data_IF_626111932626
#
_entry.id   IF_626111932626
#
_cell.length_a   1.000
_cell.length_b   1.000
_cell.length_c   1.000
_cell.angle_alpha   90.00
_cell.angle_beta   90.00
_cell.angle_gamma   90.00
#
_symmetry.space_group_name_H-M   'P 1'
#
loop_
_entity.id
_entity.type
_entity.pdbx_description
1 polymer ?
#
# COMPACT_ATOMS: atom_id res chain seq x y z
N UNK A 1 -5.02 30.34 -17.52
CA UNK A 1 -6.16 30.10 -17.64
C UNK A 1 -5.93 28.51 -19.03
N UNK A 2 -5.39 27.92 -19.10
CA UNK A 2 -5.06 26.42 -19.86
C UNK A 2 -4.89 25.13 -19.38
N UNK A 3 -5.88 25.17 -19.77
CA UNK A 3 -6.43 23.48 -18.75
C UNK A 3 -5.82 22.31 -20.00
N UNK A 4 -4.28 22.04 -19.44
CA UNK A 4 -3.91 20.78 -20.93
C UNK A 4 -3.85 19.91 -19.59
N UNK A 5 -4.59 18.73 -19.68
CA UNK A 5 -4.98 17.86 -18.98
C UNK A 5 -5.21 16.22 -20.44
N UNK A 6 -4.18 16.00 -20.66
CA UNK A 6 -3.80 14.92 -21.45
C UNK A 6 -5.33 13.98 -20.90
N UNK A 7 -6.00 13.37 -22.52
CA UNK A 7 -7.28 12.50 -22.43
C UNK A 7 -6.44 10.75 -22.52
N UNK A 8 -6.35 10.50 -21.26
CA UNK A 8 -6.71 9.15 -21.13
C UNK A 8 -7.60 8.74 -21.26
N UNK A 9 -7.90 8.28 -22.96
CA UNK A 9 -8.74 7.20 -23.06
C UNK A 9 -8.67 6.24 -22.76
N UNK A 10 -9.52 5.89 -20.65
CA UNK A 10 -10.12 4.51 -20.67
C UNK A 10 -11.07 4.09 -21.73
N UNK A 11 -10.89 3.34 -22.45
CA UNK A 11 -11.57 2.72 -23.27
C UNK A 11 -12.27 1.80 -22.45
N UNK A 12 -13.97 2.12 -22.37
CA UNK A 12 -14.90 1.96 -21.84
C UNK A 12 -14.87 -0.22 -22.73
N UNK A 13 -14.36 -0.78 -22.25
CA UNK A 13 -14.77 -1.74 -22.90
C UNK A 13 -15.99 -2.52 -21.69
N UNK A 14 -17.11 -2.30 -23.07
CA UNK A 14 -18.31 -2.77 -22.40
C UNK A 14 -18.28 -4.39 -22.21
N UNK A 15 -17.85 -4.80 -21.13
CA UNK A 15 -18.00 -6.20 -20.35
C UNK A 15 -19.84 -6.32 -20.08
N UNK A 16 -20.07 -6.88 -21.74
CA UNK A 16 -21.34 -7.27 -21.72
C UNK A 16 -21.49 -8.50 -20.33
N UNK A 17 -22.16 -8.63 -19.71
CA UNK A 17 -22.81 -9.07 -18.39
C UNK A 17 -23.92 -9.94 -19.08
N UNK A 18 -23.39 -11.05 -19.50
CA UNK A 18 -23.97 -12.15 -20.32
C UNK A 18 -22.98 -13.36 -20.18
N UNK A 19 -23.45 -13.99 -19.47
CA UNK A 19 -23.40 -15.73 -19.58
C UNK A 19 -22.16 -15.80 -17.84
N UNK A 20 -22.77 -16.15 -17.18
CA UNK A 20 -23.51 -16.94 -16.28
C UNK A 20 -24.11 -18.38 -16.45
N UNK A 21 -23.83 -18.65 -17.77
CA UNK A 21 -24.51 -20.05 -18.20
C UNK A 21 -23.84 -20.75 -17.36
N UNK A 22 -25.11 -21.83 -16.40
CA UNK A 22 -24.64 -22.49 -15.40
C UNK A 22 -24.08 -23.55 -15.97
N UNK A 23 -23.12 -23.68 -15.41
CA UNK A 23 -22.50 -25.30 -15.05
C UNK A 23 -23.29 -25.80 -14.43
N UNK A 24 -23.95 -26.56 -15.41
CA UNK A 24 -25.09 -27.59 -14.78
C UNK A 24 -24.12 -28.98 -14.37
N UNK A 25 -23.84 -28.67 -12.63
CA UNK A 25 -23.69 -29.59 -12.29
C UNK A 25 -25.32 -30.71 -12.19
N UNK A 26 -24.80 -31.39 -13.24
CA UNK A 26 -25.78 -32.40 -13.53
C UNK A 26 -25.88 -33.68 -11.82
N UNK A 27 -26.38 -33.15 -11.07
CA UNK A 27 -26.75 -33.59 -10.24
C UNK A 27 -27.85 -34.73 -10.78
N UNK A 28 -27.15 -36.00 -10.58
CA UNK A 28 -28.24 -37.11 -11.32
C UNK A 28 -29.50 -37.10 -10.15
N UNK A 29 -30.37 -36.63 -11.18
CA UNK A 29 -31.74 -37.18 -10.76
C UNK A 29 -31.82 -38.64 -10.59
N UNK A 30 -31.46 -39.84 -9.90
CA UNK A 30 -31.61 -40.63 -9.31
C UNK A 30 -32.15 -41.23 -7.74
N UNK A 31 -33.13 -40.66 -7.45
CA UNK A 31 -33.92 -41.63 -6.40
C UNK A 31 -35.49 -40.48 -6.68
N UNK A 32 -35.96 -40.22 -7.48
CA UNK A 32 -37.48 -39.87 -7.94
C UNK A 32 -38.37 -40.96 -6.82
N UNK A 33 -37.96 -41.30 -5.49
CA UNK A 33 -39.19 -42.03 -4.67
C UNK A 33 -40.30 -40.63 -4.56
N UNK A 34 -41.15 -40.46 -5.69
CA UNK A 34 -42.23 -39.86 -5.03
C UNK A 34 -43.17 -40.71 -3.52
N UNK A 35 -42.59 -41.21 -3.28
CA UNK A 35 -43.90 -41.75 -1.92
C UNK A 35 -44.54 -39.96 -1.26
N UNK A 36 -45.59 -40.30 -1.61
CA UNK A 36 -46.86 -39.57 -0.81
C UNK A 36 -46.46 -39.55 0.35
N UNK A 37 -45.80 -38.74 1.24
CA UNK A 37 -46.12 -39.34 2.88
C UNK A 37 -47.52 -38.57 2.57
N UNK A 38 -48.47 -38.95 2.80
CA UNK A 38 -49.19 -38.69 3.89
C UNK A 38 -48.75 -39.10 5.15
N UNK A 39 -49.23 -37.77 6.22
CA UNK A 39 -48.80 -37.72 7.81
C UNK A 39 -49.47 -39.16 8.09
N UNK A 40 -48.68 -40.46 8.25
CA UNK A 40 -49.24 -41.24 8.99
C UNK A 40 -49.10 -40.88 10.78
N UNK A 41 -50.37 -40.13 10.85
CA UNK A 41 -50.88 -40.11 12.44
C UNK A 41 -50.60 -41.54 13.29
N UNK A 42 -49.68 -42.40 12.75
CA UNK A 42 -49.15 -43.53 13.99
C UNK A 42 -49.24 -42.81 15.31
N UNK A 43 -50.26 -43.20 15.95
CA UNK A 43 -50.54 -42.96 17.96
C UNK A 43 -49.45 -44.27 18.23
N UNK A 44 -48.25 -43.96 17.66
CA UNK A 44 -47.43 -45.14 18.29
C UNK A 44 -47.20 -44.84 19.95
N UNK A 45 -47.74 -45.57 20.72
CA UNK A 45 -47.31 -45.57 22.22
C UNK A 45 -45.77 -45.62 22.46
N UNK A 46 -45.37 -44.43 22.28
CA UNK A 46 -43.59 -44.76 22.72
C UNK A 46 -43.72 -45.05 23.89
N UNK A 47 -42.80 -46.14 24.84
CA UNK A 47 -42.87 -46.41 25.82
C UNK A 47 -41.83 -44.92 26.65
N UNK A 48 -41.82 -45.15 27.85
CA UNK A 48 -41.51 -43.75 28.70
C UNK A 48 -39.91 -43.69 28.33
N UNK A 49 -39.12 -45.11 28.46
CA UNK A 49 -38.01 -45.30 28.67
C UNK A 49 -37.16 -44.78 26.85
N UNK A 50 -37.89 -45.20 25.87
CA UNK A 50 -38.05 -44.90 24.92
C UNK A 50 -37.91 -42.86 24.36
N UNK A 51 -38.76 -42.28 25.16
CA UNK A 51 -39.10 -41.19 24.72
C UNK A 51 -38.16 -39.88 25.76
N UNK A 52 -37.84 -40.76 26.59
CA UNK A 52 -36.48 -40.47 27.36
C UNK A 52 -35.36 -40.57 26.78
N UNK A 53 -35.03 -41.55 25.90
CA UNK A 53 -34.08 -41.62 24.93
C UNK A 53 -33.79 -40.55 23.76
N UNK A 54 -35.35 -39.82 23.43
CA UNK A 54 -35.33 -39.15 22.41
C UNK A 54 -35.26 -38.08 22.60
N UNK A 55 -35.48 -37.60 24.09
CA UNK A 55 -35.71 -36.07 24.39
C UNK A 55 -33.91 -35.75 24.99
N UNK A 56 -33.29 -36.75 25.31
CA UNK A 56 -31.93 -37.45 25.67
C UNK A 56 -31.21 -36.57 23.88
N UNK A 57 -31.35 -37.57 23.00
CA UNK A 57 -30.62 -37.12 22.02
C UNK A 57 -31.25 -35.49 21.25
N UNK A 58 -32.50 -35.16 21.59
CA UNK A 58 -32.59 -33.80 20.85
C UNK A 58 -31.63 -32.87 21.80
N UNK A 59 -31.50 -32.94 23.05
CA UNK A 59 -30.90 -32.08 23.62
C UNK A 59 -29.35 -32.00 23.47
N UNK A 60 -28.86 -33.61 22.78
CA UNK A 60 -27.64 -33.26 22.36
C UNK A 60 -27.39 -32.72 21.10
N UNK A 61 -28.50 -33.09 20.25
CA UNK A 61 -28.19 -32.38 18.81
C UNK A 61 -28.67 -30.52 18.83
N UNK A 62 -29.48 -30.28 19.63
CA UNK A 62 -29.63 -29.14 20.01
C UNK A 62 -28.50 -28.22 20.51
N UNK A 63 -28.04 -29.13 21.39
CA UNK A 63 -25.90 -28.01 21.68
C UNK A 63 -25.05 -28.45 21.04
N UNK A 64 -25.03 -29.17 20.02
CA UNK A 64 -24.33 -29.24 18.93
C UNK A 64 -24.66 -28.45 17.92
N UNK A 65 -25.65 -27.99 17.76
CA UNK A 65 -26.31 -27.01 16.52
C UNK A 65 -25.84 -25.59 17.75
N UNK A 66 -26.13 -25.17 18.55
CA UNK A 66 -25.62 -24.43 19.08
C UNK A 66 -24.35 -23.84 19.35
N UNK A 67 -23.15 -25.14 19.57
CA UNK A 67 -22.22 -24.57 19.57
C UNK A 67 -21.70 -24.66 18.36
N UNK A 68 -21.94 -25.01 17.08
CA UNK A 68 -21.97 -24.71 15.65
C UNK A 68 -22.04 -23.35 15.33
N UNK A 69 -22.89 -23.01 15.89
CA UNK A 69 -23.49 -21.18 15.45
C UNK A 69 -22.74 -20.05 16.11
N UNK A 70 -22.57 -20.92 17.55
CA UNK A 70 -21.82 -20.15 18.39
C UNK A 70 -19.79 -19.79 17.51
N UNK A 71 -19.43 -20.88 16.91
CA UNK A 71 -18.61 -20.80 16.44
C UNK A 71 -18.17 -20.10 14.93
N UNK A 72 -19.27 -19.90 14.00
CA UNK A 72 -19.87 -19.11 12.86
C UNK A 72 -20.02 -17.68 13.63
N UNK A 73 -20.61 -17.52 14.52
CA UNK A 73 -20.84 -16.04 15.00
C UNK A 73 -19.13 -15.15 15.19
N UNK A 74 -18.64 -16.24 15.85
CA UNK A 74 -17.07 -16.15 16.45
C UNK A 74 -16.37 -15.45 15.31
N UNK A 75 -16.24 -16.91 14.22
CA UNK A 75 -15.41 -16.69 13.09
C UNK A 75 -15.84 -15.58 12.48
N UNK A 76 -17.42 -14.84 11.96
CA UNK A 76 -17.66 -13.53 11.90
C UNK A 76 -17.06 -12.46 12.15
N UNK A 77 -17.18 -12.32 13.37
CA UNK A 77 -16.77 -11.44 14.04
C UNK A 77 -15.18 -11.34 14.12
N UNK A 78 -14.40 -12.30 13.77
CA UNK A 78 -12.77 -12.42 13.34
C UNK A 78 -12.37 -12.29 12.45
N UNK A 79 -13.22 -12.02 11.13
CA UNK A 79 -13.14 -11.63 10.01
C UNK A 79 -13.52 -10.26 9.76
N UNK A 80 -14.27 -9.88 10.37
CA UNK A 80 -14.91 -8.34 10.27
C UNK A 80 -13.81 -7.19 10.86
N UNK A 81 -13.40 -7.71 12.08
CA UNK A 81 -12.28 -7.65 12.84
C UNK A 81 -10.84 -7.39 12.01
N UNK A 82 -10.36 -8.63 10.92
CA UNK A 82 -8.96 -8.30 10.49
C UNK A 82 -9.13 -7.53 9.42
N UNK A 83 -10.88 -7.36 8.34
CA UNK A 83 -11.04 -6.65 7.73
C UNK A 83 -10.35 -4.97 8.11
N UNK A 84 -11.27 -4.36 9.34
CA UNK A 84 -11.43 -3.54 9.70
C UNK A 84 -9.73 -2.92 10.21
N UNK A 85 -9.19 -3.86 10.97
CA UNK A 85 -7.82 -3.46 10.83
C UNK A 85 -6.62 -3.74 9.73
N UNK A 86 -7.09 -3.89 8.75
CA UNK A 86 -6.31 -4.10 7.49
C UNK A 86 -6.59 -3.03 6.77
N UNK A 87 -7.96 -2.62 6.61
CA UNK A 87 -8.47 -1.22 6.16
C UNK A 87 -7.09 0.13 7.14
N UNK A 88 -8.12 0.49 8.56
CA UNK A 88 -6.79 1.13 9.13
C UNK A 88 -5.55 0.94 8.74
N UNK A 89 -4.67 -0.06 8.82
CA UNK A 89 -3.34 -0.17 8.26
C UNK A 89 -2.65 0.01 7.40
N UNK A 90 -4.07 0.40 6.36
CA UNK A 90 -3.79 0.75 4.73
C UNK A 90 -3.75 2.01 4.71
N UNK A 91 -4.71 2.95 5.31
CA UNK A 91 -5.20 4.20 5.72
C UNK A 91 -3.69 4.65 6.35
N UNK A 92 -3.52 4.28 7.41
CA UNK A 92 -2.15 4.96 8.24
C UNK A 92 -0.98 4.79 6.90
N UNK A 93 -0.77 3.78 6.47
CA UNK A 93 0.55 3.72 5.98
C UNK A 93 0.43 4.59 4.43
N UNK A 94 -0.60 4.59 3.89
CA UNK A 94 -1.01 5.44 2.87
C UNK A 94 -0.68 7.22 3.57
N UNK A 95 -1.44 7.45 4.55
CA UNK A 95 -0.84 9.08 4.82
C UNK A 95 0.82 8.89 5.46
N UNK A 96 1.26 8.09 5.79
CA UNK A 96 2.75 7.98 6.36
C UNK A 96 3.16 8.37 4.60
N UNK A 97 2.74 7.50 3.44
CA UNK A 97 3.39 7.73 1.90
C UNK A 97 3.50 9.00 1.80
N UNK A 98 2.52 9.54 2.10
CA UNK A 98 1.87 10.99 1.53
C UNK A 98 2.77 11.98 2.24
N UNK A 99 2.80 11.89 3.78
CA UNK A 99 4.05 12.76 4.26
C UNK A 99 4.87 12.65 3.64
N UNK A 100 5.71 11.62 3.16
CA UNK A 100 7.35 11.46 3.46
C UNK A 100 7.51 11.95 2.14
N UNK A 101 6.88 11.67 1.02
CA UNK A 101 6.25 12.31 -0.57
C UNK A 101 6.76 14.03 -0.02
N UNK A 102 5.68 14.47 0.56
CA UNK A 102 5.31 16.03 0.83
C UNK A 102 7.14 16.70 1.53
N UNK A 103 7.46 15.51 2.99
CA UNK A 103 8.82 15.82 3.12
C UNK A 103 10.18 15.91 2.17
N UNK A 104 10.29 14.69 1.24
CA UNK A 104 10.56 14.92 0.08
C UNK A 104 10.89 16.08 -1.03
N UNK A 105 9.53 16.11 -1.15
CA UNK A 105 9.49 17.44 -2.12
C UNK A 105 9.77 18.63 -1.54
N UNK A 106 9.84 18.76 -0.34
CA UNK A 106 10.32 20.14 0.57
C UNK A 106 12.10 20.03 0.32
N UNK A 107 12.47 19.25 0.87
CA UNK A 107 13.75 18.94 0.50
C UNK A 107 14.20 19.76 -0.48
N UNK A 108 13.90 18.96 -1.73
CA UNK A 108 14.32 18.87 -2.92
C UNK A 108 14.01 20.19 -3.49
N UNK A 109 13.29 20.96 -3.04
CA UNK A 109 12.70 22.76 -3.22
C UNK A 109 13.85 23.18 -2.52
N UNK A 110 13.91 22.64 -1.57
CA UNK A 110 15.38 23.90 -0.51
C UNK A 110 16.40 24.06 -1.33
N UNK A 111 17.05 22.23 -1.62
CA UNK A 111 18.07 22.14 -2.31
C UNK A 111 17.85 22.68 -3.87
N UNK A 112 17.24 23.19 -4.84
CA UNK A 112 17.06 23.79 -6.05
C UNK A 112 16.71 25.16 -5.22
N UNK A 113 16.61 25.62 -4.38
CA UNK A 113 16.89 27.09 -4.16
C UNK A 113 18.27 27.31 -3.72
N UNK A 114 18.78 26.43 -3.00
CA UNK A 114 20.61 26.59 -2.37
C UNK A 114 20.96 26.34 -3.82
N UNK A 115 20.85 25.52 -5.02
CA UNK A 115 21.84 25.50 -5.71
C UNK A 115 21.56 26.69 -6.73
N UNK A 116 19.85 27.41 -6.94
CA UNK A 116 20.37 28.41 -7.30
C UNK A 116 20.66 29.94 -7.00
N UNK A 117 20.33 30.10 -5.72
CA UNK A 117 21.73 30.74 -5.18
C UNK A 117 22.98 31.19 -5.35
N UNK A 118 23.33 29.63 -4.93
CA UNK A 118 24.66 29.26 -5.33
C UNK A 118 25.23 29.43 -6.90
N UNK A 119 24.57 29.30 -8.20
CA UNK A 119 24.22 30.13 -9.03
C UNK A 119 24.84 31.26 -9.52
N UNK A 120 23.39 31.99 -9.23
CA UNK A 120 23.41 33.13 -8.82
C UNK A 120 24.79 33.89 -8.27
N UNK A 121 25.46 33.56 -7.37
CA UNK A 121 26.96 33.56 -6.74
C UNK A 121 27.39 33.71 -7.46
N UNK A 122 27.53 32.69 -8.28
CA UNK A 122 28.74 32.29 -9.14
C UNK A 122 28.36 33.05 -10.46
N UNK A 123 27.76 33.56 -11.05
CA UNK A 123 27.47 34.13 -11.72
C UNK A 123 27.89 36.03 -11.76
N UNK A 124 27.61 36.50 -10.29
CA UNK A 124 28.54 37.24 -9.88
C UNK A 124 30.33 37.70 -10.19
N UNK A 125 30.59 37.12 -10.38
CA UNK A 125 32.13 37.16 -10.41
C UNK A 125 32.38 37.86 -11.62
N UNK A 126 32.63 39.11 -11.61
CA UNK A 126 33.19 39.85 -12.31
C UNK A 126 34.66 39.67 -12.93
N UNK A 127 35.58 38.98 -12.37
CA UNK A 127 36.69 38.08 -12.48
C UNK A 127 36.86 36.51 -12.60
N UNK A 128 36.83 36.18 -13.59
CA UNK A 128 37.47 34.57 -14.13
C UNK A 128 38.18 33.71 -12.94
N UNK A 129 39.48 34.97 -12.31
CA UNK A 129 40.24 34.05 -11.21
C UNK A 129 39.44 34.01 -9.87
N UNK A 130 38.14 34.79 -9.66
CA UNK A 130 37.96 34.46 -8.23
C UNK A 130 37.01 33.43 -8.39
N UNK A 131 36.38 33.09 -9.65
CA UNK A 131 35.74 31.65 -10.20
C UNK A 131 37.06 30.47 -10.02
N UNK A 132 37.64 30.39 -10.42
CA UNK A 132 38.85 29.55 -10.55
C UNK A 132 39.18 29.24 -9.16
N UNK A 133 39.33 30.02 -8.39
CA UNK A 133 40.13 30.37 -6.40
C UNK A 133 38.56 29.74 -5.95
N UNK A 134 37.61 30.02 -6.09
CA UNK A 134 36.39 29.29 -5.59
C UNK A 134 36.26 27.57 -5.87
N UNK A 135 36.74 27.50 -6.75
CA UNK A 135 35.95 26.34 -7.25
C UNK A 135 37.75 25.11 -7.17
N UNK A 136 38.85 25.76 -6.93
CA UNK A 136 39.71 24.58 -6.86
C UNK A 136 40.19 24.50 -4.74
N UNK A 137 40.68 23.17 -4.37
CA UNK A 137 41.23 23.61 -3.08
C UNK A 137 42.03 24.33 -2.75
N UNK A 138 41.85 25.04 -2.07
CA UNK A 138 42.98 26.55 -2.11
C UNK A 138 43.69 25.99 -0.16
N UNK A 139 43.05 25.66 0.34
CA UNK A 139 43.27 25.84 1.68
C UNK A 139 44.28 23.93 2.18
N UNK A 140 44.99 24.32 2.58
CA UNK A 140 45.86 23.10 3.24
C UNK A 140 45.25 21.87 3.92
N UNK A 141 45.37 21.00 3.34
CA UNK A 141 44.68 19.87 3.95
C UNK A 141 43.13 19.22 2.92
N UNK A 142 42.60 19.87 2.04
CA UNK A 142 41.48 20.11 1.01
C UNK A 142 41.21 19.20 -0.06
N UNK A 143 42.97 19.11 -0.32
CA UNK A 143 43.47 18.26 -2.07
C UNK A 143 43.46 17.13 -1.69
N UNK A 144 42.69 15.81 -2.25
CA UNK A 144 42.66 14.65 -2.02
C UNK A 144 43.93 13.71 -2.91
N UNK A 145 44.58 14.47 -3.74
CA UNK A 145 45.30 14.00 -4.28
C UNK A 145 46.69 13.91 -3.48
N UNK A 146 47.84 12.82 -4.45
CA UNK A 146 49.08 13.05 -3.44
C UNK A 146 50.21 13.66 -3.94
N UNK A 147 50.42 14.49 -5.15
CA UNK A 147 50.91 15.47 -5.40
C UNK A 147 50.99 16.54 -4.82
N UNK A 148 52.19 17.46 -4.51
CA UNK A 148 51.97 18.74 -3.71
C UNK A 148 51.97 19.93 -5.06
N UNK A 149 50.58 20.60 -4.67
CA UNK A 149 50.20 21.47 -5.02
C UNK A 149 50.64 22.74 -4.81
N UNK A 150 50.99 22.82 -3.60
CA UNK A 150 51.24 24.22 -3.02
C UNK A 150 51.93 25.09 -3.91
N UNK A 151 52.94 24.98 -4.27
CA UNK A 151 53.18 26.02 -5.41
C UNK A 151 51.95 26.29 -6.79
N UNK A 152 51.42 25.61 -7.00
CA UNK A 152 49.85 26.25 -7.94
C UNK A 152 49.25 26.82 -6.79
N UNK A 153 48.52 26.66 -5.58
CA UNK A 153 48.05 27.50 -5.22
C UNK A 153 48.53 28.95 -5.08
N UNK A 154 49.98 28.92 -4.81
CA UNK A 154 50.19 30.37 -4.49
C UNK A 154 50.01 31.14 -6.08
N UNK A 155 50.62 30.41 -7.01
CA UNK A 155 50.71 31.06 -8.17
C UNK A 155 49.25 31.84 -8.76
N UNK A 156 48.22 30.33 -8.53
CA UNK A 156 46.68 31.18 -9.01
C UNK A 156 46.37 31.98 -7.71
N UNK A 157 46.54 32.34 -6.50
CA UNK A 157 46.41 33.39 -5.83
C UNK A 157 47.51 34.67 -5.83
N UNK A 158 48.53 34.59 -6.46
CA UNK A 158 48.96 35.63 -7.06
C UNK A 158 48.38 36.46 -8.09
N UNK A 159 48.09 35.50 -9.21
CA UNK A 159 46.83 35.80 -10.31
C UNK A 159 45.88 36.90 -10.16
N UNK A 160 45.39 36.21 -9.57
CA UNK A 160 44.38 37.05 -8.94
C UNK A 160 44.48 37.97 -8.38
N UNK A 161 45.24 37.91 -7.27
CA UNK A 161 45.66 39.64 -6.37
C UNK A 161 45.99 40.83 -7.70
N UNK A 162 46.85 40.34 -8.64
CA UNK A 162 47.31 40.79 -9.75
C UNK A 162 46.08 41.44 -10.66
N UNK A 163 45.33 40.70 -11.05
CA UNK A 163 43.86 41.47 -11.87
C UNK A 163 42.52 41.81 -11.25
N UNK A 164 42.67 41.77 -10.17
CA UNK A 164 41.67 42.86 -8.98
C UNK A 164 42.54 44.05 -8.48
N UNK A 165 43.80 44.60 -9.15
CA UNK A 165 44.38 45.70 -8.91
C UNK A 165 44.38 46.73 -9.81
#
# INVERSE_FOLDING_TARGET
>A
MYDFFEESQTEKQNVHQDGLQGEQIATYDAFSNETSTQPITLNTYVSPEQQQRKDKLRILEDERKSQIREKDQQERVLKQQKKQKGQEFLQEFKKQQEMEILQRRGQNQQKQEILNENQKHHNQYKNSWDQIASNIALKDGEYPGVKDVTKMRQAILNKRINLTK
#
